data_IF_786438576336
#
_entry.id   IF_786438576336
#
_cell.length_a   1.000
_cell.length_b   1.000
_cell.length_c   1.000
_cell.angle_alpha   90.00
_cell.angle_beta   90.00
_cell.angle_gamma   90.00
#
_symmetry.space_group_name_H-M   'P 1'
#
loop_
_entity.id
_entity.type
_entity.pdbx_description
1 polymer ?
#
# COMPACT_ATOMS: atom_id res chain seq x y z
N UNK A 1 11.77 -0.93 8.00
CA UNK A 1 10.43 0.32 7.90
C UNK A 1 10.04 0.56 6.85
N UNK A 2 8.69 0.77 6.61
CA UNK A 2 7.52 1.07 5.78
C UNK A 2 7.73 2.60 5.61
N UNK A 3 7.39 3.03 4.02
CA UNK A 3 7.49 4.01 3.32
C UNK A 3 6.59 4.37 2.47
N UNK A 4 6.37 5.87 2.47
CA UNK A 4 5.15 6.81 1.87
C UNK A 4 5.18 7.08 1.03
N UNK A 5 4.80 6.71 -0.27
CA UNK A 5 5.25 8.07 -1.49
C UNK A 5 4.07 9.12 -1.33
N UNK A 6 4.44 10.30 -2.09
CA UNK A 6 3.54 11.34 -2.66
C UNK A 6 2.44 10.55 -2.31
N UNK A 7 1.53 11.96 -2.22
CA UNK A 7 -0.04 11.42 -2.05
C UNK A 7 -0.74 11.87 -3.94
N UNK A 8 -1.23 11.06 -4.35
CA UNK A 8 -2.02 11.46 -5.36
C UNK A 8 -3.91 11.42 -5.01
N UNK A 9 -4.40 12.38 -6.09
CA UNK A 9 -5.51 12.30 -6.19
C UNK A 9 -6.94 11.45 -7.40
N UNK A 10 -7.43 10.84 -7.12
CA UNK A 10 -8.35 10.18 -8.11
C UNK A 10 -9.04 11.31 -8.22
N UNK A 11 -9.66 11.79 -9.66
CA UNK A 11 -10.66 12.75 -9.84
C UNK A 11 -11.52 12.10 -10.69
N UNK A 12 -12.41 11.89 -10.46
CA UNK A 12 -13.59 10.55 -11.22
C UNK A 12 -13.95 11.48 -12.73
N UNK A 13 -14.58 10.63 -13.18
CA UNK A 13 -14.90 11.32 -14.44
C UNK A 13 -16.18 11.26 -14.21
N UNK A 14 -17.14 10.79 -13.95
CA UNK A 14 -18.48 11.38 -13.27
C UNK A 14 -18.75 11.68 -11.91
N UNK A 15 -20.26 11.41 -11.23
CA UNK A 15 -20.19 11.79 -9.70
C UNK A 15 -19.89 10.96 -8.88
N UNK A 16 -19.91 9.32 -9.21
CA UNK A 16 -19.62 8.16 -8.82
C UNK A 16 -18.38 7.40 -9.39
N UNK A 17 -17.56 6.93 -8.52
CA UNK A 17 -16.37 6.19 -9.05
C UNK A 17 -16.83 5.17 -9.18
N UNK A 18 -17.58 4.82 -10.28
CA UNK A 18 -18.51 3.27 -10.39
C UNK A 18 -17.35 2.24 -11.43
N UNK A 19 -17.53 1.15 -11.48
CA UNK A 19 -16.72 0.43 -12.36
C UNK A 19 -16.16 0.66 -13.46
N UNK A 20 -17.24 1.41 -14.29
CA UNK A 20 -17.14 2.10 -15.14
C UNK A 20 -16.57 3.24 -15.44
N UNK A 21 -16.30 3.76 -14.76
CA UNK A 21 -15.31 4.91 -14.83
C UNK A 21 -13.69 4.48 -14.06
N UNK A 22 -13.45 2.66 -13.86
CA UNK A 22 -12.46 2.49 -13.34
C UNK A 22 -11.74 1.88 -14.70
N UNK A 23 -12.27 0.78 -15.60
CA UNK A 23 -12.19 0.17 -16.75
C UNK A 23 -12.21 0.79 -17.96
N UNK A 24 -13.29 2.07 -18.36
CA UNK A 24 -14.05 2.23 -19.52
C UNK A 24 -13.65 3.50 -20.04
N UNK A 25 -13.75 4.35 -19.10
CA UNK A 25 -13.84 5.89 -19.31
C UNK A 25 -11.98 6.39 -19.16
N UNK A 26 -11.98 6.66 -20.51
CA UNK A 26 -10.82 7.64 -20.65
C UNK A 26 -10.64 8.96 -19.94
N UNK A 27 -11.59 9.16 -18.68
CA UNK A 27 -11.85 10.46 -18.24
C UNK A 27 -11.59 10.52 -16.72
N UNK A 28 -11.18 9.55 -16.24
CA UNK A 28 -10.72 9.54 -14.71
C UNK A 28 -9.44 10.31 -14.83
N UNK A 29 -8.69 11.19 -14.20
CA UNK A 29 -7.58 11.88 -14.03
C UNK A 29 -6.70 11.70 -12.69
N UNK A 30 -5.52 11.62 -12.19
CA UNK A 30 -4.78 10.92 -11.18
C UNK A 30 -3.87 12.49 -11.11
N UNK A 31 -4.22 13.37 -10.38
CA UNK A 31 -3.50 14.54 -9.62
C UNK A 31 -2.20 13.61 -8.36
N UNK A 32 -1.18 14.09 -9.46
CA UNK A 32 0.24 13.57 -8.70
C UNK A 32 1.48 14.52 -8.70
N UNK A 33 1.65 15.19 -7.80
CA UNK A 33 1.02 15.00 -6.37
C UNK A 33 -0.66 15.74 -6.21
N UNK A 34 -1.16 15.34 -5.21
CA UNK A 34 -2.37 16.03 -5.18
C UNK A 34 -2.36 16.77 -4.58
N UNK A 35 -3.17 18.35 -4.92
CA UNK A 35 -3.48 19.82 -4.62
C UNK A 35 -4.23 20.05 -3.69
N UNK A 36 -3.38 19.54 -2.47
CA UNK A 36 -3.66 19.67 -1.32
C UNK A 36 -2.44 20.37 -0.68
N UNK A 37 -2.92 21.05 0.37
CA UNK A 37 -1.76 21.49 1.58
C UNK A 37 -0.57 20.50 2.24
N UNK A 38 0.35 20.50 2.00
CA UNK A 38 1.65 20.14 2.83
C UNK A 38 1.93 19.51 3.72
N UNK A 39 1.19 20.06 4.38
CA UNK A 39 0.81 19.79 6.29
C UNK A 39 -0.39 18.44 6.32
N UNK A 40 -1.09 18.68 5.48
CA UNK A 40 -2.40 17.56 5.03
C UNK A 40 -1.39 16.00 4.53
N UNK A 41 -0.77 16.49 3.61
CA UNK A 41 -0.21 15.42 2.78
C UNK A 41 0.76 15.03 3.34
N UNK A 42 1.42 15.61 4.79
CA UNK A 42 2.71 15.03 5.53
C UNK A 42 1.65 13.97 6.17
N UNK A 43 0.41 14.21 6.52
CA UNK A 43 -0.69 14.05 8.13
C UNK A 43 -0.56 12.39 7.15
N UNK A 44 -1.14 12.71 5.77
CA UNK A 44 -1.92 11.30 5.31
C UNK A 44 -0.94 10.29 4.80
N UNK A 45 0.70 10.67 4.97
CA UNK A 45 1.46 10.18 4.53
C UNK A 45 1.86 8.73 5.88
N UNK A 46 1.97 10.20 7.14
CA UNK A 46 1.83 9.72 8.45
C UNK A 46 0.57 8.42 8.77
N UNK A 47 -0.59 8.79 8.44
CA UNK A 47 -1.61 8.03 9.12
C UNK A 47 -1.81 6.26 7.75
N UNK A 48 -0.78 7.11 6.57
CA UNK A 48 -0.43 5.41 5.92
C UNK A 48 0.09 4.81 6.36
N UNK A 49 1.51 5.04 6.76
CA UNK A 49 2.31 4.27 7.54
C UNK A 49 2.20 3.59 8.57
N UNK A 50 1.26 4.56 9.03
CA UNK A 50 0.46 3.57 10.65
C UNK A 50 -0.64 3.03 10.24
N UNK A 51 -1.42 2.94 9.46
CA UNK A 51 -2.14 2.22 9.10
C UNK A 51 -1.05 0.58 8.59
N UNK A 52 -0.85 1.13 7.38
CA UNK A 52 -0.15 -0.27 6.80
C UNK A 52 0.54 -1.64 8.10
N UNK A 53 1.50 -0.37 9.06
CA UNK A 53 1.82 -1.24 10.29
C UNK A 53 0.92 -1.70 11.34
N UNK A 54 -0.31 -0.94 11.37
CA UNK A 54 -1.02 -1.60 12.33
C UNK A 54 -1.91 -2.59 11.89
N UNK A 55 -1.67 -2.99 10.82
CA UNK A 55 -2.16 -4.69 10.00
C UNK A 55 -1.10 -5.57 9.91
N UNK A 56 0.17 -5.19 10.16
CA UNK A 56 1.33 -6.17 9.93
C UNK A 56 1.49 -6.16 8.17
N UNK A 57 0.78 -5.69 7.23
CA UNK A 57 1.28 -5.65 6.30
C UNK A 57 2.88 -5.78 6.22
N UNK A 58 2.88 -6.47 4.36
CA UNK A 58 4.52 -6.64 4.02
C UNK A 58 4.34 -6.66 2.42
N UNK A 59 5.55 -6.39 1.84
CA UNK A 59 5.81 -5.78 0.56
C UNK A 59 4.80 -4.45 -0.11
N UNK A 60 3.96 -4.44 -0.08
CA UNK A 60 3.19 -3.04 -0.46
C UNK A 60 1.00 -3.12 0.02
N UNK A 61 1.19 -1.62 -0.27
CA UNK A 61 -0.21 -1.76 -0.02
C UNK A 61 -0.37 -0.24 -0.30
N UNK A 62 -1.32 -0.43 -0.89
CA UNK A 62 -2.33 1.66 -1.38
C UNK A 62 -3.11 1.56 -0.47
N UNK A 63 -3.40 2.93 0.26
CA UNK A 63 -4.14 2.95 1.42
C UNK A 63 -4.52 4.40 0.62
N UNK A 64 -6.17 4.25 1.03
CA UNK A 64 -6.85 5.35 0.45
C UNK A 64 -7.79 5.97 1.23
N UNK A 65 -7.71 7.07 1.25
CA UNK A 65 -8.49 8.01 2.36
C UNK A 65 -9.58 9.30 1.90
N UNK A 66 -10.63 9.08 2.45
CA UNK A 66 -11.24 10.70 2.47
C UNK A 66 -10.75 11.81 3.09
N UNK A 67 -11.12 12.73 2.04
CA UNK A 67 -10.64 14.35 2.64
C UNK A 67 -12.19 14.92 2.70
N UNK A 68 -12.72 15.85 3.88
CA UNK A 68 -13.85 16.60 4.07
C UNK A 68 -13.21 18.38 3.53
N UNK A 69 -13.98 18.55 2.95
CA UNK A 69 -13.68 19.76 1.78
C UNK A 69 -13.63 20.72 2.63
N UNK A 70 -14.40 20.73 3.78
CA UNK A 70 -14.68 22.03 4.46
C UNK A 70 -13.87 22.46 5.60
N UNK A 71 -12.94 21.04 6.01
CA UNK A 71 -12.23 21.34 7.06
C UNK A 71 -10.75 20.44 7.00
N UNK A 72 -10.45 19.87 5.60
CA UNK A 72 -9.82 19.06 5.74
C UNK A 72 -9.08 17.96 6.12
N UNK A 73 -10.26 17.45 7.33
CA UNK A 73 -10.60 16.70 8.15
C UNK A 73 -10.12 15.14 7.04
N UNK A 74 -9.04 14.13 7.48
CA UNK A 74 -8.87 13.01 6.91
C UNK A 74 -8.99 11.77 7.83
N UNK A 75 -10.32 10.79 6.89
CA UNK A 75 -10.73 9.36 7.10
C UNK A 75 -10.09 8.89 6.34
N UNK A 76 -9.60 7.90 7.18
CA UNK A 76 -8.99 6.46 6.20
C UNK A 76 -9.86 5.44 6.25
N UNK A 77 -10.39 5.08 4.60
CA UNK A 77 -11.09 4.72 4.43
C UNK A 77 -11.30 3.21 3.95
N UNK A 78 -9.52 2.75 3.21
CA UNK A 78 -9.59 1.31 3.06
C UNK A 78 -7.85 0.98 3.00
N UNK A 79 -7.26 0.17 3.04
CA UNK A 79 -5.94 -0.70 3.08
C UNK A 79 -6.38 -1.51 1.72
N UNK A 80 -5.56 -1.32 0.62
CA UNK A 80 -5.09 -2.46 -0.63
C UNK A 80 -4.33 -2.95 -0.59
N UNK A 81 -4.04 -4.12 0.00
CA UNK A 81 -2.48 -4.97 -0.23
C UNK A 81 -2.12 -5.76 -1.38
N UNK A 82 -3.07 -5.62 -2.48
CA UNK A 82 -2.73 -5.99 -3.97
C UNK A 82 -3.66 -4.94 -4.86
N UNK A 83 -3.09 -3.44 -4.94
CA UNK A 83 -3.69 -2.41 -5.39
C UNK A 83 -3.35 -2.97 -6.95
N UNK A 84 -4.07 -2.10 -7.66
CA UNK A 84 -3.92 -2.07 -9.22
C UNK A 84 -2.50 -1.34 -9.72
N UNK A 85 -1.65 -2.44 -10.58
CA UNK A 85 -0.38 -2.70 -10.58
C UNK A 85 0.35 -2.17 -11.75
N UNK A 86 -0.57 -1.20 -13.11
CA UNK A 86 -0.35 -1.43 -14.20
C UNK A 86 0.50 -0.14 -15.04
N UNK A 87 0.94 0.53 -15.39
CA UNK A 87 1.71 1.31 -15.50
C UNK A 87 1.40 2.70 -15.74
N UNK A 88 -0.45 2.76 -15.55
CA UNK A 88 -1.20 3.43 -15.35
C UNK A 88 -2.07 4.06 -14.06
N UNK A 89 -1.87 2.86 -13.63
CA UNK A 89 -2.34 2.66 -12.06
C UNK A 89 -1.39 3.61 -11.03
N UNK A 90 -2.72 4.19 -9.89
CA UNK A 90 -2.23 5.07 -9.18
C UNK A 90 -1.07 4.13 -8.47
N UNK A 91 -0.56 3.26 -7.83
CA UNK A 91 0.16 2.83 -7.00
C UNK A 91 1.07 3.15 -7.59
N UNK A 92 2.16 2.37 -9.10
CA UNK A 92 3.36 2.95 -9.24
C UNK A 92 3.53 4.12 -10.24
N UNK A 93 2.59 4.94 -10.35
CA UNK A 93 2.77 6.15 -10.61
C UNK A 93 2.90 7.43 -9.08
N UNK A 94 2.49 6.95 -8.05
CA UNK A 94 2.89 7.99 -6.89
C UNK A 94 4.42 7.43 -6.58
N UNK A 95 4.72 6.13 -6.92
CA UNK A 95 6.01 5.59 -6.79
C UNK A 95 7.05 6.75 -7.48
N UNK A 96 6.87 6.28 -8.82
CA UNK A 96 7.14 6.99 -10.09
C UNK A 96 7.35 8.75 -9.27
N UNK A 97 6.63 9.23 -9.49
CA UNK A 97 6.56 10.97 -8.87
C UNK A 97 7.64 10.96 -7.44
N UNK A 98 7.26 9.60 -6.72
CA UNK A 98 8.26 9.78 -5.64
C UNK A 98 9.93 9.30 -5.92
N UNK A 99 10.68 9.43 -7.42
CA UNK A 99 11.77 9.18 -7.86
C UNK A 99 11.40 7.90 -7.76
N UNK A 100 10.86 6.43 -8.03
CA UNK A 100 11.26 5.32 -7.98
C UNK A 100 10.58 5.26 -9.26
N UNK A 101 11.19 4.36 -10.52
CA UNK A 101 10.93 4.01 -11.70
C UNK A 101 10.01 2.89 -11.59
N UNK A 102 8.66 2.51 -12.65
CA UNK A 102 8.50 1.40 -12.61
C UNK A 102 9.44 -0.04 -12.23
N UNK A 103 10.04 -0.16 -13.09
CA UNK A 103 11.41 -1.45 -13.44
C UNK A 103 11.68 -1.20 -11.62
N UNK A 104 11.97 -0.25 -11.01
CA UNK A 104 13.17 -0.19 -9.69
C UNK A 104 12.15 -0.80 -8.90
N UNK A 105 11.09 -0.27 -8.69
CA UNK A 105 9.70 -0.72 -7.93
C UNK A 105 9.39 -1.99 -8.06
N UNK A 106 9.33 -3.02 -9.32
CA UNK A 106 9.15 -4.62 -9.44
C UNK A 106 10.09 -5.17 -8.32
N UNK A 107 11.52 -4.82 -8.94
CA UNK A 107 13.01 -5.19 -8.25
C UNK A 107 12.84 -4.99 -6.53
N UNK A 108 12.72 -3.44 -6.36
CA UNK A 108 12.23 -3.64 -5.09
C UNK A 108 11.16 -4.35 -3.90
N UNK A 109 9.83 -4.86 -4.95
CA UNK A 109 8.83 -5.50 -4.39
C UNK A 109 9.43 -7.11 -4.05
N UNK A 110 9.98 -7.73 -5.24
CA UNK A 110 10.78 -8.71 -5.19
C UNK A 110 11.87 -8.67 -4.14
N UNK A 111 12.97 -8.23 -4.14
CA UNK A 111 13.88 -8.15 -2.69
C UNK A 111 12.68 -8.01 -1.66
N UNK A 112 11.92 -7.15 -1.31
CA UNK A 112 11.31 -7.23 -0.09
C UNK A 112 10.87 -8.73 0.31
N UNK A 113 10.15 -9.46 -1.11
CA UNK A 113 9.52 -10.46 -0.74
C UNK A 113 10.44 -12.17 -0.51
N UNK A 114 11.92 -11.57 -0.92
CA UNK A 114 12.97 -12.48 -0.99
C UNK A 114 13.52 -12.25 0.91
N UNK A 115 13.61 -10.93 1.03
CA UNK A 115 13.75 -10.96 2.62
C UNK A 115 12.93 -11.64 3.49
N UNK A 116 11.56 -11.00 3.14
CA UNK A 116 10.40 -11.45 4.19
C UNK A 116 10.36 -13.04 4.50
N UNK A 117 10.80 -13.84 2.86
CA UNK A 117 11.12 -15.26 3.17
C UNK A 117 11.92 -15.58 3.94
N UNK A 118 13.34 -15.21 3.81
CA UNK A 118 13.92 -15.44 4.42
C UNK A 118 13.95 -15.17 6.25
N UNK A 119 13.74 -14.22 6.41
CA UNK A 119 12.99 -14.02 7.76
C UNK A 119 12.16 -15.38 8.34
N UNK A 120 11.23 -15.41 7.73
CA UNK A 120 10.02 -16.20 8.00
C UNK A 120 10.94 -17.61 8.10
N UNK A 121 12.01 -17.90 7.09
CA UNK A 121 12.72 -19.62 7.64
C UNK A 121 13.67 -19.03 8.82
N UNK A 122 14.18 -18.21 9.08
CA UNK A 122 14.54 -17.82 10.39
C UNK A 122 14.15 -18.37 11.54
N UNK A 123 12.82 -17.76 11.54
CA UNK A 123 11.62 -17.38 12.48
C UNK A 123 11.09 -19.41 12.99
N UNK A 124 11.03 -20.45 11.46
CA UNK A 124 11.05 -21.14 11.69
C UNK A 124 11.34 -22.23 12.88
N UNK A 125 12.83 -21.88 13.12
CA UNK A 125 13.35 -22.66 14.50
C UNK A 125 13.12 -22.55 15.39
N UNK A 126 12.56 -23.28 16.57
CA UNK A 126 12.54 -23.44 18.29
C UNK A 126 11.14 -24.12 18.05
N UNK A 127 10.75 -24.34 17.39
CA UNK A 127 9.59 -26.26 17.82
C UNK A 127 10.44 -27.22 17.83
N UNK A 128 10.93 -27.70 18.99
CA UNK A 128 11.89 -29.05 19.11
C UNK A 128 10.19 -30.07 19.01
N UNK A 129 9.97 -30.50 17.79
CA UNK A 129 8.75 -31.40 17.66
C UNK A 129 9.07 -32.75 18.77
N UNK A 130 10.34 -32.82 18.94
CA UNK A 130 10.71 -34.04 19.75
C UNK A 130 10.43 -33.95 21.39
N UNK A 131 9.85 -32.48 22.16
CA UNK A 131 9.07 -32.56 22.76
C UNK A 131 8.06 -32.76 23.04
N UNK A 132 7.29 -32.88 22.00
CA UNK A 132 5.78 -32.98 21.71
C UNK A 132 5.31 -34.64 21.51
N UNK A 133 6.84 -35.48 21.25
CA UNK A 133 6.51 -37.34 21.15
C UNK A 133 6.75 -37.85 22.50
N UNK A 134 6.43 -36.87 23.19
CA UNK A 134 6.51 -37.87 24.53
C UNK A 134 5.42 -39.02 25.28
N UNK A 135 5.61 -40.05 24.04
CA UNK A 135 4.61 -41.18 24.85
C UNK A 135 3.78 -41.93 24.34
N UNK A 136 3.88 -42.49 23.33
CA UNK A 136 3.26 -44.10 22.82
C UNK A 136 3.65 -45.27 23.16
N UNK A 137 4.32 -45.30 23.91
CA UNK A 137 5.52 -46.70 24.33
C UNK A 137 5.38 -47.12 25.57
N UNK A 138 3.63 -47.51 26.15
CA UNK A 138 3.61 -48.80 26.63
C UNK A 138 2.27 -49.39 26.54
#
# INVERSE_FOLDING_TARGET
EPQASVVGEVVPAHEFYDYDAKYLDEGSRLLIPAPIDAGVAEEVRTMAVRAFQAVDVAGMARVDFFMQRTTGHILLNELNTIPGFTRISMYPKLWEASGLSYPSLIERLVELAIERFNDKQRSQTAIDTRLLDRGTDA
#
